data_IF_670110558235
#
_entry.id   IF_670110558235
#
_cell.length_a   1.000
_cell.length_b   1.000
_cell.length_c   1.000
_cell.angle_alpha   90.00
_cell.angle_beta   90.00
_cell.angle_gamma   90.00
#
_symmetry.space_group_name_H-M   'P 1'
#
loop_
_entity.id
_entity.type
_entity.pdbx_description
1 polymer ?
#
# COMPACT_ATOMS: atom_id res chain seq x y z
N UNK A 1 -13.21 -18.54 15.00
CA UNK A 1 -12.41 -18.78 13.98
C UNK A 1 -12.08 -17.17 13.90
N UNK A 2 -10.83 -17.20 12.39
CA UNK A 2 -10.43 -15.69 12.08
C UNK A 2 -10.22 -15.59 10.82
N UNK A 3 -10.52 -14.81 9.94
CA UNK A 3 -10.54 -14.31 8.74
C UNK A 3 -9.94 -12.68 8.45
N UNK A 4 -9.09 -12.92 7.18
CA UNK A 4 -8.35 -12.01 7.01
C UNK A 4 -9.18 -11.12 6.00
N UNK A 5 -10.19 -9.18 6.40
CA UNK A 5 -10.66 -8.89 5.68
C UNK A 5 -9.81 -7.63 5.25
N UNK A 6 -10.64 -6.87 4.49
CA UNK A 6 -9.96 -5.41 3.82
C UNK A 6 -9.81 -4.38 4.96
N UNK A 7 -8.18 -4.60 5.63
CA UNK A 7 -8.78 -3.14 6.69
C UNK A 7 -9.11 -1.65 6.22
N UNK A 8 -8.02 -1.33 5.01
CA UNK A 8 -8.12 -0.07 4.21
C UNK A 8 -7.42 -0.12 2.61
N UNK A 9 -7.97 0.71 1.98
CA UNK A 9 -7.34 0.78 0.84
C UNK A 9 -6.81 2.27 0.15
N UNK A 10 -5.94 2.15 -0.64
CA UNK A 10 -5.08 3.59 -1.14
C UNK A 10 -5.67 3.27 -2.60
N UNK A 11 -7.02 3.77 -3.41
CA UNK A 11 -7.26 3.74 -4.54
C UNK A 11 -6.17 4.62 -5.22
N UNK A 12 -5.57 4.17 -6.59
CA UNK A 12 -5.42 4.99 -7.84
C UNK A 12 -4.74 5.72 -7.34
N UNK A 13 -3.54 5.56 -6.60
CA UNK A 13 -2.21 6.77 -6.29
C UNK A 13 -1.19 6.47 -7.43
N UNK A 14 -0.04 7.85 -8.01
CA UNK A 14 0.24 7.54 -8.95
C UNK A 14 1.92 7.20 -8.41
N UNK A 15 2.33 6.69 -8.88
CA UNK A 15 3.77 5.88 -8.69
C UNK A 15 4.85 7.43 -9.09
N UNK A 16 5.72 7.52 -7.73
CA UNK A 16 6.08 8.96 -8.04
C UNK A 16 7.61 8.76 -8.03
N UNK A 17 8.29 7.54 -8.01
CA UNK A 17 9.61 7.38 -8.34
C UNK A 17 9.99 5.26 -8.03
N UNK A 18 10.83 4.65 -8.44
CA UNK A 18 11.31 3.47 -8.63
C UNK A 18 12.75 3.67 -8.36
N UNK A 19 12.68 2.98 -6.85
CA UNK A 19 14.93 2.66 -6.64
C UNK A 19 15.17 1.25 -6.54
N UNK A 20 15.14 0.75 -7.24
CA UNK A 20 15.90 -0.55 -7.87
C UNK A 20 16.83 -0.65 -6.41
N UNK A 21 17.82 -0.34 -6.37
CA UNK A 21 18.84 -0.64 -5.52
C UNK A 21 18.93 -0.10 -4.34
N UNK A 22 17.61 0.30 -3.57
CA UNK A 22 17.38 0.46 -2.10
C UNK A 22 17.01 -0.73 -1.46
N UNK A 23 16.62 -0.82 -0.22
CA UNK A 23 15.80 -1.87 0.29
C UNK A 23 14.59 -2.01 0.09
N UNK A 24 14.26 -3.50 -0.51
CA UNK A 24 12.67 -3.75 -0.60
C UNK A 24 11.73 -2.67 0.45
N UNK A 25 10.36 -2.16 -0.09
CA UNK A 25 9.69 -1.58 0.21
C UNK A 25 8.94 -0.30 -0.48
N UNK A 26 7.78 0.30 0.22
CA UNK A 26 7.32 1.01 -0.50
C UNK A 26 6.85 2.26 0.38
N UNK A 27 7.74 3.51 -0.40
CA UNK A 27 7.49 4.85 0.80
C UNK A 27 6.13 5.57 0.51
N UNK A 28 5.36 5.92 1.49
CA UNK A 28 4.29 6.14 1.14
C UNK A 28 4.01 7.32 1.86
N UNK A 29 3.49 8.49 0.93
CA UNK A 29 3.32 9.92 1.78
C UNK A 29 2.71 9.78 3.55
N UNK A 30 3.08 10.46 4.51
CA UNK A 30 2.74 10.14 5.62
C UNK A 30 1.28 11.11 5.47
N UNK A 31 0.78 11.40 4.73
CA UNK A 31 -0.43 12.23 4.92
C UNK A 31 -1.29 10.99 4.40
N UNK A 32 -0.93 10.08 3.38
CA UNK A 32 -1.91 8.67 3.07
C UNK A 32 -2.10 8.06 4.24
N UNK A 33 -0.80 7.79 4.81
CA UNK A 33 -0.76 6.76 5.50
C UNK A 33 -1.60 6.61 6.97
N UNK A 34 -1.60 8.17 7.13
CA UNK A 34 -2.38 8.41 8.13
C UNK A 34 -3.76 8.55 7.79
N UNK A 35 -4.48 8.52 6.67
CA UNK A 35 -5.71 8.50 6.53
C UNK A 35 -6.42 7.31 6.12
N UNK A 36 -4.82 6.65 5.80
CA UNK A 36 -5.60 4.80 5.54
C UNK A 36 -5.58 4.15 6.90
N UNK A 37 -4.87 4.65 7.65
CA UNK A 37 -4.54 3.79 9.08
C UNK A 37 -3.95 3.02 8.71
N UNK A 38 -2.40 3.23 7.98
CA UNK A 38 -1.51 2.23 7.67
C UNK A 38 -0.20 2.68 8.71
N UNK A 39 0.43 1.46 8.99
CA UNK A 39 1.52 2.09 9.97
C UNK A 39 2.89 1.72 9.14
N UNK A 40 3.88 2.84 9.19
CA UNK A 40 5.55 2.03 9.29
C UNK A 40 5.48 0.69 9.37
N UNK A 41 5.88 -0.26 8.58
CA UNK A 41 6.50 -1.80 8.74
C UNK A 41 5.37 -2.43 8.07
N UNK A 42 4.01 -1.80 8.02
CA UNK A 42 2.78 -3.05 7.73
C UNK A 42 2.66 -3.14 6.21
N UNK A 43 2.74 -4.88 6.29
CA UNK A 43 3.00 -5.43 4.98
C UNK A 43 1.21 -4.92 4.29
N UNK A 44 1.45 -5.05 3.15
CA UNK A 44 0.19 -4.35 2.02
C UNK A 44 0.52 -4.95 1.21
N UNK A 45 -0.77 -5.23 0.05
CA UNK A 45 -0.56 -5.44 -1.29
C UNK A 45 -0.36 -4.41 -2.30
N UNK A 46 0.50 -4.65 -3.21
CA UNK A 46 0.21 -3.24 -3.99
C UNK A 46 -0.11 -3.85 -5.82
N UNK A 47 -1.16 -3.38 -6.28
CA UNK A 47 -1.64 -3.65 -7.62
C UNK A 47 -1.63 -2.53 -8.63
N UNK A 48 -0.52 -3.31 -9.75
CA UNK A 48 -0.36 -1.82 -10.81
C UNK A 48 -1.35 -1.92 -11.41
N UNK A 49 -2.65 -1.08 -11.79
CA UNK A 49 -3.81 -0.79 -12.87
C UNK A 49 -3.09 -0.90 -13.94
N UNK A 50 -2.36 -0.58 -14.38
CA UNK A 50 -1.33 0.13 -15.53
C UNK A 50 -1.15 -1.40 -16.43
N UNK A 51 -0.18 -2.59 -15.94
CA UNK A 51 0.38 -3.99 -16.06
C UNK A 51 -0.42 -4.92 -15.29
N UNK A 52 -1.17 -5.03 -14.28
CA UNK A 52 -1.75 -5.81 -14.54
C UNK A 52 -1.30 -6.49 -12.95
N UNK A 53 0.72 -5.90 -12.92
CA UNK A 53 0.80 -7.08 -11.50
C UNK A 53 0.14 -6.75 -10.06
N UNK A 54 0.79 -7.59 -9.12
CA UNK A 54 0.59 -7.25 -8.20
C UNK A 54 1.35 -7.89 -6.99
N UNK A 55 1.56 -7.36 -6.12
CA UNK A 55 3.10 -7.82 -5.51
C UNK A 55 2.38 -7.62 -3.80
N UNK A 56 3.55 -8.34 -2.76
CA UNK A 56 3.48 -7.86 -1.38
C UNK A 56 4.89 -7.27 -0.91
N UNK A 57 4.66 -6.23 0.12
CA UNK A 57 5.80 -5.34 0.46
C UNK A 57 5.37 -4.50 2.19
N UNK A 58 6.53 -4.20 2.30
CA UNK A 58 6.24 -3.24 3.74
C UNK A 58 6.42 -1.95 3.46
N UNK A 59 5.68 -1.02 4.33
CA UNK A 59 5.72 0.06 4.56
C UNK A 59 6.62 0.98 5.14
N UNK A 60 6.96 2.10 4.05
CA UNK A 60 7.89 3.14 5.55
C UNK A 60 7.63 4.14 4.89
N UNK A 61 8.04 5.47 5.50
CA UNK A 61 7.54 6.67 5.67
C UNK A 61 7.61 7.35 4.47
N UNK A 62 6.87 8.31 3.60
CA UNK A 62 7.19 9.10 2.14
C UNK A 62 7.21 10.42 3.04
N UNK A 63 7.55 11.28 2.30
CA UNK A 63 8.03 12.66 2.54
C UNK A 63 6.60 13.33 2.64
N UNK A 64 5.90 13.65 3.77
CA UNK A 64 4.32 14.29 4.05
C UNK A 64 4.30 15.22 3.06
N UNK A 65 2.88 15.21 2.40
CA UNK A 65 2.33 15.90 1.69
C UNK A 65 2.91 16.34 0.36
N UNK A 66 3.95 15.38 0.08
CA UNK A 66 4.91 15.42 -1.65
C UNK A 66 3.81 14.63 -2.31
N UNK A 67 2.88 13.67 -2.20
CA UNK A 67 2.36 12.92 -2.81
C UNK A 67 3.13 11.41 -2.98
N UNK A 68 4.57 11.07 -2.24
CA UNK A 68 5.02 10.23 -2.68
C UNK A 68 4.67 9.10 -2.41
N UNK A 69 4.77 7.79 -3.66
CA UNK A 69 4.96 6.94 -3.75
C UNK A 69 6.11 6.34 -4.60
N UNK A 70 6.98 5.85 -3.80
CA UNK A 70 8.28 5.05 -4.51
C UNK A 70 8.02 3.58 -4.10
N UNK A 71 8.77 2.82 -4.62
CA UNK A 71 8.72 1.45 -5.06
C UNK A 71 10.42 0.99 -4.85
N UNK A 72 10.71 0.67 -4.07
CA UNK A 72 11.95 0.06 -3.46
C UNK A 72 12.12 -0.97 -3.60
N UNK A 73 13.64 -1.77 -3.93
CA UNK A 73 14.25 -2.87 -4.22
C UNK A 73 13.62 -3.45 -5.38
N UNK A 74 13.51 -5.02 -5.33
CA UNK A 74 12.75 -5.86 -6.90
C UNK A 74 11.72 -5.51 -6.87
N UNK A 75 10.63 -4.60 -5.82
CA UNK A 75 9.13 -4.08 -6.27
C UNK A 75 9.68 -2.76 -7.11
N UNK A 76 10.68 -2.78 -7.72
CA UNK A 76 10.68 -1.53 -8.32
C UNK A 76 10.51 -2.05 -10.18
N UNK A 77 10.80 -3.32 -10.21
CA UNK A 77 10.47 -3.80 -11.34
C UNK A 77 9.40 -4.03 -11.39
N UNK A 78 8.55 -4.12 -11.23
CA UNK A 78 6.83 -4.30 -11.75
C UNK A 78 6.76 -3.00 -11.64
N UNK A 79 6.71 -1.11 -11.71
CA UNK A 79 6.15 -0.60 -11.91
C UNK A 79 7.20 0.52 -12.80
N UNK A 80 6.43 1.65 -13.04
CA UNK A 80 7.42 2.41 -13.57
C UNK A 80 6.47 3.88 -12.97
N UNK A 81 7.32 4.69 -12.71
CA UNK A 81 7.14 6.20 -12.48
C UNK A 81 5.65 6.54 -13.29
N UNK A 82 4.92 7.12 -12.53
CA UNK A 82 3.69 7.59 -13.47
C UNK A 82 2.22 6.38 -13.59
N UNK A 83 3.26 5.16 -12.84
CA UNK A 83 1.49 4.05 -13.44
C UNK A 83 0.64 4.68 -12.05
N UNK A 84 -0.31 3.68 -12.37
CA UNK A 84 -1.35 4.26 -11.39
C UNK A 84 -1.40 2.51 -10.31
N UNK A 85 -1.28 2.52 -8.93
CA UNK A 85 -1.84 1.65 -8.28
C UNK A 85 -2.75 1.86 -6.96
N UNK A 86 -3.01 0.61 -6.93
CA UNK A 86 -3.48 0.45 -5.79
C UNK A 86 -3.14 0.07 -4.45
N UNK A 87 -3.31 0.26 -3.29
CA UNK A 87 -2.44 -0.30 -2.13
C UNK A 87 -3.53 -0.70 -0.95
N UNK A 88 -3.12 -2.08 -0.63
CA UNK A 88 -4.47 -2.49 0.15
C UNK A 88 -3.62 -3.12 1.31
N UNK A 89 -4.37 -3.26 2.62
CA UNK A 89 -3.77 -3.39 3.89
C UNK A 89 -4.96 -4.12 4.68
N UNK A 90 -4.65 -5.53 5.18
CA UNK A 90 -5.43 -6.40 5.53
C UNK A 90 -5.67 -6.66 7.04
N UNK A 91 -6.49 -7.02 7.66
CA UNK A 91 -6.52 -7.64 8.80
C UNK A 91 -7.20 -8.55 9.68
N UNK A 92 -6.70 -9.25 10.18
CA UNK A 92 -7.50 -10.40 10.73
C UNK A 92 -8.22 -10.64 12.31
N UNK A 93 -9.57 -11.03 11.68
CA UNK A 93 -10.36 -10.63 13.26
C UNK A 93 -11.71 -11.81 12.97
N UNK A 94 -12.28 -12.05 13.83
CA UNK A 94 -12.83 -12.88 14.04
C UNK A 94 -14.17 -12.58 13.29
N UNK A 95 -15.02 -13.74 12.44
CA UNK A 95 -15.73 -13.66 11.69
C UNK A 95 -16.77 -12.47 12.24
N UNK A 96 -17.58 -12.90 13.45
CA UNK A 96 -18.18 -11.89 14.21
C UNK A 96 -17.71 -10.41 14.52
N UNK A 97 -17.06 -10.16 14.32
CA UNK A 97 -15.81 -8.85 14.38
C UNK A 97 -15.80 -8.31 12.78
N UNK A 98 -15.58 -9.16 11.94
CA UNK A 98 -15.62 -8.96 10.61
C UNK A 98 -16.83 -8.48 10.20
N UNK A 99 -18.19 -8.27 10.56
CA UNK A 99 -19.33 -8.67 10.08
C UNK A 99 -19.93 -7.11 9.99
N UNK A 100 -19.09 -6.20 11.11
CA UNK A 100 -19.30 -4.58 11.75
C UNK A 100 -18.53 -3.63 11.04
N UNK A 101 -17.06 -4.44 10.59
CA UNK A 101 -15.73 -4.12 10.19
C UNK A 101 -15.96 -3.27 9.18
N UNK A 102 -15.59 -1.50 8.95
CA UNK A 102 -16.04 -0.77 8.01
C UNK A 102 -14.31 -0.10 8.07
N UNK A 103 -13.55 -1.07 6.39
CA UNK A 103 -12.32 -0.44 6.20
C UNK A 103 -12.61 0.99 6.01
N UNK A 104 -11.28 1.47 5.71
CA UNK A 104 -10.49 3.11 5.61
C UNK A 104 -10.66 3.05 3.75
N UNK A 105 -11.36 3.74 3.12
CA UNK A 105 -11.51 3.56 2.01
C UNK A 105 -11.17 5.15 1.35
N UNK A 106 -9.69 5.18 0.68
CA UNK A 106 -8.73 6.77 0.96
C UNK A 106 -9.27 6.67 -1.35
#
# INVERSE_FOLDING_TARGET
>A
MTIEVLKSKIHRVTVTGAELDYIGSIAIDRTLMDAANIVVGEKVQVVNVNNGERLETYVIEGVKNAGEITLNGPAARRVQKGDIVIIISYASMSIDKAKGFRPKLI
#
